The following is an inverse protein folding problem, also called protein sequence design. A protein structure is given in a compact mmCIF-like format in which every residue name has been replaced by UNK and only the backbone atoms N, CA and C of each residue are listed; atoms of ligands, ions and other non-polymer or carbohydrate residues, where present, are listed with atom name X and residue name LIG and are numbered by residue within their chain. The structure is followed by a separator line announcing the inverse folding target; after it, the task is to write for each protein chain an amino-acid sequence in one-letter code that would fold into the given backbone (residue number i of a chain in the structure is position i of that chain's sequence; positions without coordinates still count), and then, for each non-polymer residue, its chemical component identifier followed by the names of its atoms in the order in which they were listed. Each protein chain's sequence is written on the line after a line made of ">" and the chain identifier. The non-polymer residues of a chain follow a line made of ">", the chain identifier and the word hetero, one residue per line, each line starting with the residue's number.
data_IF_039665873754
#
_entry.id   IF_039665873754
#
_cell.length_a   1.000
_cell.length_b   1.000
_cell.length_c   1.000
_cell.angle_alpha   90.00
_cell.angle_beta   90.00
_cell.angle_gamma   90.00
#
_symmetry.space_group_name_H-M   'P 1'
#
loop_
_entity.id
_entity.type
_entity.pdbx_description
1 polymer ?
#
# COMPACT_ATOMS: atom_id res chain seq x y z
N UNK A 1 13.52 -28.54 15.33
CA UNK A 1 14.66 -27.47 14.09
C UNK A 1 14.06 -26.95 13.12
N UNK A 2 12.96 -27.45 12.26
CA UNK A 2 12.81 -26.79 10.83
C UNK A 2 11.90 -25.59 10.89
N UNK A 3 10.89 -25.52 12.17
CA UNK A 3 10.15 -24.34 12.65
C UNK A 3 10.51 -23.26 13.35
N UNK A 4 11.85 -23.49 14.04
CA UNK A 4 12.63 -22.63 14.33
C UNK A 4 13.63 -21.93 13.58
N UNK A 5 14.03 -22.87 12.07
CA UNK A 5 14.70 -22.34 11.16
C UNK A 5 14.03 -20.99 10.24
N UNK A 6 12.46 -22.12 9.79
CA UNK A 6 11.47 -21.42 8.86
C UNK A 6 10.87 -20.27 9.69
N UNK A 7 10.40 -20.31 10.66
CA UNK A 7 9.72 -19.14 11.98
C UNK A 7 10.89 -17.98 12.07
N UNK A 8 11.88 -18.67 12.81
CA UNK A 8 12.76 -17.63 12.60
C UNK A 8 14.04 -17.17 12.21
N UNK A 9 14.53 -17.39 11.70
CA UNK A 9 16.01 -17.65 11.09
C UNK A 9 15.72 -17.22 9.59
N UNK A 10 14.48 -17.47 9.07
CA UNK A 10 14.11 -17.05 7.36
C UNK A 10 14.02 -15.78 7.16
N UNK A 11 12.58 -15.45 8.41
CA UNK A 11 12.29 -14.02 8.74
C UNK A 11 13.40 -12.87 8.66
N UNK A 12 14.26 -12.97 9.43
CA UNK A 12 15.30 -12.18 10.41
C UNK A 12 16.72 -11.91 8.94
N UNK A 13 16.91 -12.85 7.97
CA UNK A 13 17.33 -13.06 7.34
C UNK A 13 17.38 -12.13 6.09
N UNK A 14 16.16 -12.89 5.82
CA UNK A 14 15.09 -11.63 4.74
C UNK A 14 14.74 -9.99 4.82
N UNK A 15 14.47 -10.11 6.73
CA UNK A 15 14.56 -8.48 7.06
C UNK A 15 15.83 -7.99 6.52
N UNK A 16 17.10 -8.38 7.16
CA UNK A 16 18.44 -8.16 6.83
C UNK A 16 19.09 -7.67 5.22
N UNK A 17 18.84 -8.43 4.57
CA UNK A 17 18.63 -8.51 2.93
C UNK A 17 17.55 -7.58 2.44
N UNK A 18 16.69 -7.46 3.02
CA UNK A 18 15.84 -6.16 2.58
C UNK A 18 16.33 -4.54 3.33
N UNK A 19 16.82 -4.70 4.15
CA UNK A 19 17.67 -3.32 4.89
C UNK A 19 18.93 -2.91 3.47
N UNK A 20 19.53 -4.06 3.25
CA UNK A 20 20.62 -4.09 2.76
C UNK A 20 20.56 -3.48 0.99
N UNK A 21 19.09 -4.20 0.51
CA UNK A 21 18.81 -4.32 -0.83
C UNK A 21 18.12 -3.07 -1.02
N UNK A 22 17.45 -2.66 -0.42
CA UNK A 22 16.71 -1.46 -0.18
C UNK A 22 16.88 -0.26 0.44
N UNK A 23 17.75 -0.38 1.37
CA UNK A 23 18.26 0.65 2.37
C UNK A 23 17.00 1.29 3.83
N UNK A 24 16.12 0.70 4.00
CA UNK A 24 15.25 0.72 4.59
C UNK A 24 14.55 -0.10 5.67
N UNK A 25 14.74 0.22 7.01
CA UNK A 25 14.29 -0.37 7.88
C UNK A 25 12.71 -1.22 7.86
N UNK A 26 11.97 -0.56 6.84
CA UNK A 26 10.77 -1.10 6.75
C UNK A 26 10.43 -0.79 5.36
N UNK A 27 9.44 -1.41 4.67
CA UNK A 27 9.27 -1.61 3.68
C UNK A 27 8.59 0.21 3.09
N UNK A 28 9.08 0.66 1.65
CA UNK A 28 8.56 1.86 1.17
C UNK A 28 7.32 2.51 1.22
N UNK A 29 6.69 1.26 0.84
CA UNK A 29 4.87 1.71 1.00
C UNK A 29 4.32 1.80 2.32
N UNK A 30 5.28 1.30 3.45
CA UNK A 30 4.95 2.20 5.18
C UNK A 30 5.14 3.31 5.12
N UNK A 31 6.78 3.82 4.62
CA UNK A 31 7.08 5.04 4.64
C UNK A 31 6.19 5.75 3.53
N UNK A 32 5.63 5.94 2.62
CA UNK A 32 4.93 6.41 1.69
C UNK A 32 3.31 6.63 2.24
N UNK A 33 2.88 5.93 3.22
CA UNK A 33 1.73 5.66 4.12
C UNK A 33 1.68 6.25 5.55
N UNK A 34 3.37 6.78 5.87
CA UNK A 34 3.52 7.41 6.80
C UNK A 34 2.58 6.29 8.22
N UNK A 35 3.22 5.20 8.32
CA UNK A 35 2.68 3.90 8.87
C UNK A 35 2.55 4.39 10.27
N UNK A 36 3.02 5.03 10.84
CA UNK A 36 3.45 5.17 12.15
C UNK A 36 2.78 6.49 12.78
N UNK A 37 1.42 6.93 12.32
CA UNK A 37 0.34 8.39 11.89
C UNK A 37 -0.64 8.15 12.85
N UNK A 38 -1.09 8.89 13.63
CA UNK A 38 -2.27 8.36 14.84
C UNK A 38 -3.61 9.30 14.16
N UNK A 39 -4.49 7.90 13.55
CA UNK A 39 -6.11 8.89 12.87
C UNK A 39 -7.24 8.21 12.88
N UNK A 40 -7.08 8.04 14.61
CA UNK A 40 -8.03 7.23 14.88
C UNK A 40 -10.26 7.59 14.68
N UNK A 41 -9.92 8.87 14.18
CA UNK A 41 -11.05 9.38 13.74
C UNK A 41 -11.56 8.95 12.13
N UNK A 42 -10.50 8.74 11.71
CA UNK A 42 -10.80 8.71 9.86
C UNK A 42 -10.73 7.30 9.86
N UNK A 43 -10.21 6.07 11.05
CA UNK A 43 -9.84 4.78 11.14
C UNK A 43 -11.44 4.54 11.90
N UNK A 44 -12.38 5.53 12.67
CA UNK A 44 -13.33 5.24 12.88
C UNK A 44 -14.58 5.20 12.00
N UNK A 45 -14.39 6.54 10.80
CA UNK A 45 -15.04 6.42 9.78
C UNK A 45 -15.15 5.31 8.87
N UNK A 46 -13.86 4.86 8.79
CA UNK A 46 -13.79 3.49 7.69
C UNK A 46 -14.04 2.32 8.25
N UNK A 47 -13.91 1.89 9.39
CA UNK A 47 -14.83 1.26 10.37
C UNK A 47 -16.36 0.99 10.04
N UNK A 48 -17.07 2.38 10.08
CA UNK A 48 -18.53 2.92 9.91
C UNK A 48 -18.81 2.59 8.73
N UNK A 49 -17.84 2.77 8.05
CA UNK A 49 -18.13 2.61 6.17
C UNK A 49 -17.94 1.02 5.62
N UNK A 50 -17.09 0.15 6.32
CA UNK A 50 -17.06 -0.58 6.08
C UNK A 50 -18.61 -2.06 7.03
N UNK A 51 -18.55 -1.85 7.88
CA UNK A 51 -19.32 -2.02 8.73
C UNK A 51 -21.14 -1.74 8.09
N UNK A 52 -21.62 -0.83 7.53
CA UNK A 52 -22.93 0.37 6.95
C UNK A 52 -23.63 -0.70 6.02
N UNK A 53 -23.14 -1.60 4.58
CA UNK A 53 -23.46 -1.66 3.79
C UNK A 53 -23.56 -3.25 4.14
N UNK A 54 -23.07 -3.99 4.79
CA UNK A 54 -23.03 -5.52 5.04
C UNK A 54 -23.47 -5.78 6.52
N UNK A 55 -24.06 -4.69 7.41
CA UNK A 55 -24.38 -4.75 8.82
C UNK A 55 -23.45 -5.79 9.60
N UNK A 56 -22.06 -5.58 8.85
CA UNK A 56 -21.51 -6.58 9.69
C UNK A 56 -21.17 -7.01 11.44
N UNK A 57 -22.02 -5.95 12.53
CA UNK A 57 -22.24 -6.58 13.79
C UNK A 57 -23.08 -7.57 14.02
N UNK A 58 -24.00 -7.98 12.67
CA UNK A 58 -24.94 -9.13 12.86
C UNK A 58 -24.34 -10.29 13.51
N UNK A 59 -23.50 -10.76 12.43
CA UNK A 59 -23.04 -12.19 12.37
C UNK A 59 -21.79 -11.83 13.65
N UNK A 60 -21.33 -10.39 14.36
CA UNK A 60 -20.66 -10.44 15.08
C UNK A 60 -21.40 -10.58 16.87
N UNK A 61 -22.21 -10.16 16.83
CA UNK A 61 -23.85 -10.20 18.00
C UNK A 61 -23.87 -11.73 17.76
N UNK A 62 -24.56 -12.35 16.85
CA UNK A 62 -24.94 -13.73 16.70
C UNK A 62 -23.77 -14.63 17.10
N UNK A 63 -22.49 -14.57 16.82
CA UNK A 63 -21.31 -15.51 17.27
C UNK A 63 -21.26 -15.42 18.80
N UNK A 64 -20.86 -14.60 19.43
CA UNK A 64 -20.91 -14.05 20.85
C UNK A 64 -21.81 -15.75 21.55
N UNK A 65 -23.09 -15.63 21.71
CA UNK A 65 -24.13 -16.48 22.11
C UNK A 65 -23.89 -17.86 21.43
N UNK A 66 -23.54 -17.97 20.56
CA UNK A 66 -22.80 -19.49 19.89
C UNK A 66 -21.87 -19.44 20.60
N UNK A 67 -20.60 -18.85 20.94
CA UNK A 67 -19.66 -19.11 21.29
C UNK A 67 -19.44 -19.52 22.92
N UNK A 68 -20.32 -18.64 23.73
CA UNK A 68 -20.57 -18.99 24.64
C UNK A 68 -21.17 -20.43 24.82
N UNK A 69 -22.13 -20.61 24.40
CA UNK A 69 -22.80 -22.00 24.16
C UNK A 69 -21.81 -23.29 23.53
N UNK A 70 -21.02 -23.28 23.07
CA UNK A 70 -20.29 -24.06 23.24
C UNK A 70 -18.82 -24.11 23.74
N UNK A 71 -18.62 -23.29 24.82
CA UNK A 71 -17.65 -22.98 25.56
C UNK A 71 -18.22 -23.75 27.28
N UNK A 72 -19.55 -23.84 27.11
CA UNK A 72 -20.63 -24.44 28.20
C UNK A 72 -20.49 -25.85 27.72
N UNK A 73 -21.21 -26.35 26.83
CA UNK A 73 -20.52 -27.53 26.09
C UNK A 73 -19.37 -28.55 26.20
N UNK A 74 -18.49 -27.87 26.04
CA UNK A 74 -17.02 -28.52 26.11
C UNK A 74 -16.60 -28.71 27.33
N UNK A 75 -16.89 -28.43 28.51
CA UNK A 75 -16.75 -28.71 29.45
C UNK A 75 -17.00 -30.01 30.16
N UNK A 76 -17.41 -31.02 29.07
CA UNK A 76 -17.53 -32.19 29.61
C UNK A 76 -16.53 -33.08 28.88
N UNK A 77 -16.29 -34.16 29.89
CA UNK A 77 -15.40 -34.89 29.10
C UNK A 77 -14.76 -35.91 27.87
N UNK A 78 -15.96 -35.71 26.82
CA UNK A 78 -16.11 -36.48 25.56
C UNK A 78 -15.44 -35.48 24.29
N UNK A 79 -15.13 -34.10 25.12
CA UNK A 79 -14.66 -32.98 23.93
C UNK A 79 -12.67 -32.99 24.55
N UNK A 80 -12.39 -33.42 25.43
CA UNK A 80 -11.12 -33.81 25.75
C UNK A 80 -10.22 -35.02 25.19
N UNK A 81 -10.05 -35.02 24.12
CA UNK A 81 -9.25 -36.15 23.56
C UNK A 81 -7.65 -35.67 22.98
N UNK A 82 -7.20 -35.22 24.39
CA UNK A 82 -5.71 -34.44 23.83
C UNK A 82 -5.09 -35.73 23.59
N UNK A 83 -4.92 -35.30 21.79
CA UNK A 83 -4.04 -36.17 20.94
C UNK A 83 -2.23 -35.69 22.04
N UNK A 84 -2.34 -36.77 23.07
CA UNK A 84 -0.91 -36.91 23.58
C UNK A 84 -0.06 -37.16 22.45
N UNK A 85 0.99 -36.67 22.11
CA UNK A 85 2.10 -36.63 21.35
C UNK A 85 3.16 -36.93 22.38
N UNK A 86 3.87 -37.96 22.76
CA UNK A 86 4.87 -38.56 23.97
C UNK A 86 5.61 -37.78 24.70
N UNK A 87 6.13 -37.04 23.69
CA UNK A 87 7.27 -36.23 23.93
C UNK A 87 7.91 -35.04 24.13
N UNK A 88 6.88 -34.22 24.06
CA UNK A 88 6.54 -32.67 24.27
C UNK A 88 6.84 -32.29 25.87
N UNK A 89 7.89 -31.18 25.38
CA UNK A 89 8.19 -30.11 26.86
C UNK A 89 6.76 -29.75 27.42
N UNK A 90 6.35 -29.14 29.10
CA UNK A 90 5.38 -28.11 28.65
C UNK A 90 5.03 -27.17 28.26
N UNK A 91 6.07 -26.59 27.94
CA UNK A 91 5.99 -25.41 26.92
C UNK A 91 5.06 -25.52 25.38
N UNK A 92 6.10 -26.10 25.23
CA UNK A 92 5.59 -26.64 23.40
C UNK A 92 3.88 -27.50 23.73
N UNK A 93 3.80 -28.23 24.94
CA UNK A 93 2.05 -28.50 24.94
C UNK A 93 1.42 -27.38 24.87
N UNK A 94 1.97 -26.57 25.82
CA UNK A 94 1.01 -24.78 26.12
C UNK A 94 0.97 -24.42 25.11
N UNK A 95 1.76 -23.80 23.90
CA UNK A 95 2.24 -23.56 22.60
C UNK A 95 0.99 -24.05 21.74
N UNK A 96 1.06 -24.99 21.51
CA UNK A 96 0.76 -26.18 20.51
C UNK A 96 -0.70 -26.69 20.80
N UNK A 97 -1.63 -26.29 21.92
CA UNK A 97 -2.87 -26.15 22.20
C UNK A 97 -3.77 -25.80 21.55
N UNK A 98 -4.99 -26.39 21.20
CA UNK A 98 -5.74 -25.15 20.45
C UNK A 98 -6.49 -24.21 20.93
N UNK A 99 -6.69 -24.39 22.14
CA UNK A 99 -7.14 -22.46 22.79
C UNK A 99 -5.38 -21.27 22.67
N UNK A 100 -4.64 -21.87 22.66
CA UNK A 100 -3.52 -20.89 22.05
C UNK A 100 -3.57 -20.53 20.71
N UNK A 101 -4.07 -21.37 19.74
CA UNK A 101 -3.57 -21.28 18.48
C UNK A 101 -5.41 -20.08 18.07
N UNK A 102 -6.16 -20.45 18.91
CA UNK A 102 -7.37 -19.57 18.73
C UNK A 102 -6.93 -18.38 19.56
N UNK A 103 -6.44 -17.95 20.13
CA UNK A 103 -5.60 -16.92 21.22
C UNK A 103 -4.56 -16.16 19.99
N UNK A 104 -3.88 -17.02 19.44
CA UNK A 104 -2.71 -16.22 18.73
C UNK A 104 -4.00 -16.07 17.49
N UNK A 105 -4.67 -16.56 17.08
CA UNK A 105 -4.98 -15.97 15.72
C UNK A 105 -6.29 -14.97 16.07
N UNK A 106 -6.53 -14.71 16.92
CA UNK A 106 -8.42 -13.63 17.55
C UNK A 106 -7.35 -12.58 17.98
N UNK A 107 -6.15 -12.83 18.79
CA UNK A 107 -5.01 -11.87 19.07
C UNK A 107 -4.13 -10.82 17.94
N UNK A 108 -4.29 -11.90 16.80
CA UNK A 108 -3.25 -10.93 15.47
C UNK A 108 -4.64 -10.52 14.96
N UNK A 109 -6.18 -10.87 14.73
CA UNK A 109 -6.98 -10.16 14.30
C UNK A 109 -7.33 -8.91 14.46
N UNK A 110 -7.38 -9.03 16.17
CA UNK A 110 -7.41 -7.98 17.12
C UNK A 110 -6.28 -6.76 16.59
N UNK A 111 -4.79 -6.70 16.98
CA UNK A 111 -3.63 -6.05 17.16
C UNK A 111 -4.09 -5.70 15.70
N UNK A 112 -4.05 -6.21 14.39
CA UNK A 112 -4.10 -5.84 13.00
C UNK A 112 -4.87 -4.87 12.90
N UNK A 113 -6.47 -5.01 13.33
CA UNK A 113 -7.89 -4.39 13.26
C UNK A 113 -7.38 -2.95 13.93
N UNK A 114 -6.79 -2.89 15.18
CA UNK A 114 -6.49 -1.94 16.16
C UNK A 114 -5.29 -0.79 15.32
N UNK A 115 -4.20 -1.42 14.93
CA UNK A 115 -3.31 -1.08 14.00
C UNK A 115 -3.85 -0.05 12.87
N UNK A 116 -4.86 -0.63 11.97
CA UNK A 116 -5.62 -0.25 10.91
C UNK A 116 -6.30 0.85 11.12
N UNK A 117 -7.01 0.87 11.94
CA UNK A 117 -7.83 2.02 12.77
C UNK A 117 -7.29 3.05 13.08
N UNK A 118 -6.31 2.45 14.21
CA UNK A 118 -4.94 3.91 14.55
C UNK A 118 -4.51 4.58 12.89
N UNK A 119 -3.82 3.84 12.06
CA UNK A 119 -3.93 4.64 11.18
C UNK A 119 -4.80 5.31 9.97
N UNK A 120 -6.05 4.76 10.41
CA UNK A 120 -6.80 5.37 9.45
C UNK A 120 -7.97 4.85 8.37
N UNK A 121 -7.50 3.87 8.43
CA UNK A 121 -8.18 2.67 7.22
C UNK A 121 -7.14 2.83 5.87
N UNK A 122 -8.34 2.75 5.29
CA UNK A 122 -7.77 2.79 3.06
C UNK A 122 -8.53 4.11 2.75
N UNK A 123 -8.20 4.08 1.52
CA UNK A 123 -9.08 5.00 0.65
C UNK A 123 -10.00 3.75 -0.19
N UNK A 124 -9.91 2.36 -0.36
CA UNK A 124 -10.39 1.36 -0.68
C UNK A 124 -12.00 0.62 0.23
N UNK A 125 -12.37 0.65 -0.06
CA UNK A 125 -13.49 0.48 1.17
C UNK A 125 -13.22 -1.14 1.22
N UNK A 126 -13.23 -1.13 2.94
CA UNK A 126 -13.55 -1.96 3.75
C UNK A 126 -12.08 -3.24 3.66
N UNK A 127 -10.84 -3.11 2.28
CA UNK A 127 -9.92 -3.64 1.75
C UNK A 127 -9.28 -4.44 3.20
N UNK A 128 -8.23 -3.60 3.98
CA UNK A 128 -7.83 -3.21 5.16
C UNK A 128 -8.18 -4.00 6.22
N UNK A 129 -9.55 -4.21 6.20
CA UNK A 129 -10.19 -4.79 7.66
C UNK A 129 -10.67 -6.55 7.00
N UNK A 130 -10.71 -6.87 6.18
CA UNK A 130 -11.06 -7.96 5.63
C UNK A 130 -9.83 -9.36 6.18
N UNK A 131 -8.77 -8.96 6.32
CA UNK A 131 -7.96 -9.94 6.49
C UNK A 131 -8.04 -9.78 8.34
N UNK A 132 -8.43 -8.60 9.09
CA UNK A 132 -8.56 -9.34 10.23
C UNK A 132 -9.86 -9.91 10.78
N UNK A 133 -10.87 -9.26 9.82
CA UNK A 133 -12.07 -9.78 10.08
C UNK A 133 -12.19 -11.35 10.05
N UNK A 134 -11.30 -11.85 8.65
CA UNK A 134 -11.40 -13.49 8.49
C UNK A 134 -10.27 -14.30 9.74
N UNK A 135 -9.52 -13.36 10.46
CA UNK A 135 -8.77 -13.87 11.66
C UNK A 135 -9.58 -14.40 12.71
N UNK A 136 -10.31 -12.89 13.12
CA UNK A 136 -11.31 -12.85 14.09
C UNK A 136 -12.97 -13.90 13.95
N UNK A 137 -13.36 -14.21 12.53
CA UNK A 137 -13.84 -15.35 12.47
C UNK A 137 -13.60 -16.85 11.79
N UNK A 138 -11.79 -16.91 11.72
CA UNK A 138 -11.68 -17.95 11.37
C UNK A 138 -11.72 -19.20 12.30
N UNK A 139 -11.79 -19.14 13.51
CA UNK A 139 -12.16 -20.04 14.90
C UNK A 139 -13.34 -20.51 14.75
N UNK A 140 -14.45 -19.51 14.15
CA UNK A 140 -15.71 -19.91 14.42
C UNK A 140 -16.32 -20.93 13.47
N UNK A 141 -15.36 -20.80 12.16
CA UNK A 141 -15.56 -21.45 10.93
C UNK A 141 -15.37 -22.86 11.10
N UNK A 142 -14.43 -24.18 11.98
CA UNK A 142 -13.88 -24.51 12.17
C UNK A 142 -14.25 -25.27 13.75
N UNK A 143 -15.71 -24.63 14.00
CA UNK A 143 -16.56 -24.66 15.22
C UNK A 143 -17.01 -26.02 14.77
N UNK A 144 -17.04 -27.59 15.09
CA UNK A 144 -17.95 -28.84 14.70
C UNK A 144 -19.32 -28.40 15.05
N UNK A 145 -20.53 -28.74 14.19
CA UNK A 145 -21.61 -28.90 14.48
C UNK A 145 -22.42 -30.07 15.25
N UNK A 146 -22.65 -30.03 16.75
CA UNK A 146 -22.45 -30.72 17.54
C UNK A 146 -23.73 -31.33 17.41
N UNK A 147 -24.30 -32.60 16.94
CA UNK A 147 -24.79 -33.53 17.42
C UNK A 147 -25.25 -34.40 18.41
N UNK A 148 -26.43 -33.56 19.36
CA UNK A 148 -26.09 -34.66 21.06
C UNK A 148 -26.70 -35.86 20.92
N UNK A 149 -25.88 -36.88 21.00
CA UNK A 149 -26.08 -38.52 21.15
C UNK A 149 -26.23 -39.02 22.41
N UNK A 150 -27.29 -38.01 22.94
CA UNK A 150 -28.21 -38.50 23.74
C UNK A 150 -27.07 -38.98 25.42
N UNK A 151 -25.92 -39.29 25.08
CA UNK A 151 -25.60 -39.57 26.29
C UNK A 151 -24.83 -38.82 26.71
N UNK A 152 -24.76 -36.58 27.14
CA UNK A 152 -24.14 -35.80 27.74
C UNK A 152 -25.29 -35.00 28.34
N UNK A 153 -26.55 -35.48 27.59
CA UNK A 153 -28.11 -33.93 27.76
C UNK A 153 -28.90 -35.01 27.69
N UNK A 154 -29.81 -34.82 29.18
CA UNK A 154 -31.59 -35.06 28.63
C UNK A 154 -32.21 -34.80 27.34
N UNK A 155 -32.99 -35.72 26.71
CA UNK A 155 -33.29 -35.52 25.40
C UNK A 155 -33.90 -34.07 25.03
N UNK A 156 -34.49 -33.37 26.01
CA UNK A 156 -35.06 -32.28 26.46
C UNK A 156 -34.19 -30.84 26.30
N UNK A 157 -33.21 -31.16 27.32
CA UNK A 157 -31.92 -29.86 27.09
C UNK A 157 -31.36 -30.10 25.46
N UNK A 158 -31.01 -31.01 25.14
CA UNK A 158 -30.34 -31.41 23.66
C UNK A 158 -31.14 -30.96 22.69
N UNK A 159 -32.72 -31.19 22.68
CA UNK A 159 -33.50 -30.68 21.52
C UNK A 159 -33.27 -29.24 21.54
N UNK A 160 -33.73 -28.50 22.84
CA UNK A 160 -33.38 -26.81 22.81
C UNK A 160 -31.49 -26.07 22.49
N UNK A 161 -30.88 -27.16 23.24
CA UNK A 161 -29.80 -26.85 22.82
C UNK A 161 -29.31 -26.66 20.95
N UNK A 162 -30.17 -27.84 20.17
CA UNK A 162 -29.87 -27.75 18.65
C UNK A 162 -30.75 -26.92 18.19
N UNK A 163 -31.98 -26.60 18.64
CA UNK A 163 -32.72 -26.14 17.94
C UNK A 163 -32.27 -24.37 18.26
N UNK A 164 -31.02 -23.86 19.67
CA UNK A 164 -30.76 -22.79 19.72
C UNK A 164 -29.74 -22.51 18.75
N UNK A 165 -28.44 -23.94 18.69
CA UNK A 165 -27.88 -23.45 17.74
C UNK A 165 -27.85 -23.84 16.16
N UNK A 166 -29.34 -24.45 15.77
CA UNK A 166 -29.33 -24.42 14.49
C UNK A 166 -30.05 -22.86 13.93
N UNK A 167 -30.54 -22.46 15.13
CA UNK A 167 -31.67 -20.83 14.94
C UNK A 167 -30.19 -20.12 14.97
N UNK A 168 -29.12 -19.75 15.74
CA UNK A 168 -27.90 -18.76 15.44
C UNK A 168 -27.28 -19.20 14.08
N UNK A 169 -26.92 -20.39 14.14
CA UNK A 169 -26.42 -20.49 12.60
C UNK A 169 -27.09 -20.30 11.38
N UNK A 170 -28.71 -20.59 11.00
CA UNK A 170 -29.40 -20.25 10.24
C UNK A 170 -29.78 -18.35 10.29
N UNK A 171 -29.61 -17.68 10.98
CA UNK A 171 -29.59 -16.49 11.49
C UNK A 171 -28.42 -16.05 10.55
N UNK A 172 -27.34 -16.56 10.88
CA UNK A 172 -25.48 -16.23 10.38
C UNK A 172 -25.58 -16.44 8.54
N UNK A 173 -25.90 -17.43 8.69
CA UNK A 173 -26.59 -17.91 7.13
C UNK A 173 -27.47 -17.17 6.03
N UNK A 174 -28.49 -16.42 6.95
CA UNK A 174 -29.42 -15.70 6.36
C UNK A 174 -29.27 -14.45 6.30
N UNK A 175 -27.85 -13.78 7.05
CA UNK A 175 -27.29 -12.70 6.86
C UNK A 175 -26.47 -12.97 6.23
N UNK A 176 -25.64 -13.68 5.56
CA UNK A 176 -24.65 -14.01 4.70
C UNK A 176 -24.83 -13.91 3.51
N UNK A 177 -26.60 -14.31 3.28
CA UNK A 177 -27.15 -14.39 2.15
C UNK A 177 -27.64 -13.63 1.93
N UNK A 178 -27.77 -12.38 2.46
CA UNK A 178 -28.33 -10.84 2.13
C UNK A 178 -27.33 -10.18 1.75
N UNK A 179 -25.84 -10.28 2.79
CA UNK A 179 -24.81 -8.96 2.47
C UNK A 179 -24.24 -9.92 1.52
N UNK A 180 -24.29 -11.01 0.78
CA UNK A 180 -23.16 -11.68 -0.58
C UNK A 180 -24.54 -10.82 -1.84
N UNK A 181 -25.35 -10.59 -1.35
CA UNK A 181 -26.82 -9.84 -2.71
C UNK A 181 -26.44 -8.21 -1.74
N UNK A 182 -26.06 -7.80 -1.34
CA UNK A 182 -25.86 -6.10 -0.98
C UNK A 182 -25.79 -5.26 -1.81
N UNK A 183 -26.26 -4.28 -2.26
CA UNK A 183 -25.67 -3.33 -3.47
C UNK A 183 -24.37 -2.76 -3.09
N UNK A 184 -23.93 -3.19 -1.74
CA UNK A 184 -22.53 -2.72 -1.40
C UNK A 184 -22.49 -1.19 -0.91
N UNK A 185 -21.45 -0.38 -0.99
CA UNK A 185 -21.44 0.91 -1.20
C UNK A 185 -22.76 1.93 -2.24
N UNK A 186 -23.06 3.10 -1.74
CA UNK A 186 -24.22 4.06 -2.28
C UNK A 186 -24.11 4.37 -3.32
N UNK A 187 -24.73 4.93 -3.99
CA UNK A 187 -24.74 5.92 -5.30
C UNK A 187 -23.34 6.55 -5.46
N UNK A 188 -22.90 7.13 -4.59
CA UNK A 188 -21.21 7.99 -4.17
C UNK A 188 -20.18 7.25 -4.15
N UNK A 189 -20.53 5.81 -4.71
CA UNK A 189 -19.34 5.19 -4.04
C UNK A 189 -18.21 5.11 -5.05
N UNK A 190 -18.07 6.13 -6.21
CA UNK A 190 -17.38 5.91 -7.40
C UNK A 190 -16.65 7.51 -7.12
N UNK A 191 -16.88 8.19 -6.27
CA UNK A 191 -16.79 9.65 -6.30
C UNK A 191 -15.89 10.24 -4.91
N UNK A 192 -15.02 10.39 -4.81
CA UNK A 192 -13.93 10.71 -3.73
C UNK A 192 -14.89 11.97 -2.72
N UNK A 193 -15.28 11.50 -1.62
CA UNK A 193 -16.13 12.26 -0.72
C UNK A 193 -15.41 12.86 0.23
N UNK A 194 -16.05 13.82 1.29
CA UNK A 194 -15.24 13.81 2.59
C UNK A 194 -14.53 12.84 3.22
N UNK A 195 -15.23 11.39 2.99
CA UNK A 195 -14.60 10.27 3.64
C UNK A 195 -13.66 9.53 3.30
N UNK A 196 -13.32 10.29 1.74
CA UNK A 196 -11.97 9.75 1.33
C UNK A 196 -11.96 8.54 1.04
N UNK A 197 -13.28 7.57 0.81
CA UNK A 197 -13.28 6.21 0.75
C UNK A 197 -13.92 5.91 -0.14
N UNK A 198 -13.60 5.11 -1.13
CA UNK A 198 -14.36 4.32 -2.49
C UNK A 198 -14.24 3.48 -2.79
N UNK A 199 -15.58 2.22 -3.71
CA UNK A 199 -15.24 1.46 -3.99
C UNK A 199 -14.97 1.82 -5.76
N UNK A 200 -12.77 1.46 -5.67
CA UNK A 200 -11.97 1.02 -6.44
C UNK A 200 -12.77 0.09 -7.62
N UNK A 201 -13.33 -0.61 -7.19
CA UNK A 201 -13.76 -2.13 -8.08
C UNK A 201 -14.97 -1.60 -9.47
N UNK A 202 -15.50 -1.06 -8.60
CA UNK A 202 -16.63 -0.22 -9.04
C UNK A 202 -16.34 1.06 -9.88
N UNK A 203 -15.51 1.87 -9.54
CA UNK A 203 -14.63 3.45 -10.28
C UNK A 203 -14.36 2.43 -11.40
N UNK A 204 -12.95 1.60 -11.28
CA UNK A 204 -12.46 0.98 -12.31
C UNK A 204 -12.97 0.20 -13.49
N UNK A 205 -14.33 -0.61 -13.25
CA UNK A 205 -15.41 -0.90 -14.25
C UNK A 205 -16.30 -0.03 -14.83
N UNK A 206 -16.37 0.90 -14.30
CA UNK A 206 -16.93 2.28 -14.62
C UNK A 206 -15.91 3.10 -15.56
N UNK A 207 -14.41 3.28 -15.61
CA UNK A 207 -13.61 4.24 -15.88
C UNK A 207 -12.81 3.41 -17.48
N UNK A 208 -13.27 2.02 -17.18
CA UNK A 208 -12.50 1.20 -18.15
C UNK A 208 -13.61 0.74 -19.41
N UNK A 209 -15.05 0.80 -18.82
CA UNK A 209 -15.98 0.03 -19.61
C UNK A 209 -16.14 -1.47 -19.02
N UNK A 210 -15.39 -1.97 -18.34
CA UNK A 210 -15.59 -3.28 -18.63
C UNK A 210 -16.17 -3.75 -16.98
N UNK A 211 -16.66 -5.32 -17.08
CA UNK A 211 -17.09 -5.44 -16.12
C UNK A 211 -16.22 -6.01 -15.07
N UNK A 212 -15.26 -6.59 -15.27
CA UNK A 212 -13.83 -7.09 -14.43
C UNK A 212 -12.66 -6.61 -15.34
N UNK A 213 -12.06 -5.65 -15.12
CA UNK A 213 -10.99 -4.77 -15.87
C UNK A 213 -9.78 -5.96 -15.34
N UNK A 214 -9.46 -7.21 -15.90
CA UNK A 214 -8.42 -8.34 -15.00
C UNK A 214 -7.00 -8.12 -15.48
N UNK A 215 -7.10 -7.83 -16.83
CA UNK A 215 -5.56 -7.37 -17.68
C UNK A 215 -5.43 -6.37 -17.82
N UNK A 216 -3.79 -6.38 -18.36
CA UNK A 216 -3.24 -4.62 -18.60
C UNK A 216 -3.83 -4.38 -19.60
N UNK A 217 -4.18 -5.08 -20.58
CA UNK A 217 -5.24 -4.02 -21.92
C UNK A 217 -6.46 -4.18 -21.61
N UNK A 218 -6.96 -4.92 -20.63
CA UNK A 218 -8.22 -3.95 -20.09
C UNK A 218 -8.51 -2.24 -19.87
N UNK A 219 -7.24 -2.34 -19.03
CA UNK A 219 -7.23 -0.79 -18.83
C UNK A 219 -6.54 0.33 -19.53
N UNK A 220 -6.27 -0.26 -20.88
CA UNK A 220 -6.01 0.32 -22.23
C UNK A 220 -7.02 1.60 -22.28
N UNK A 221 -8.78 0.97 -22.14
CA UNK A 221 -9.80 1.57 -22.42
C UNK A 221 -10.32 2.54 -21.47
N UNK A 222 -9.13 2.31 -20.30
CA UNK A 222 -8.94 3.86 -19.54
C UNK A 222 -8.24 4.87 -20.32
N UNK A 223 -9.06 5.97 -20.85
CA UNK A 223 -8.48 6.79 -21.85
C UNK A 223 -7.11 7.56 -21.75
N UNK A 224 -6.58 7.66 -20.48
CA UNK A 224 -5.17 8.05 -20.07
C UNK A 224 -3.77 7.31 -20.47
N UNK A 225 -4.12 5.74 -20.54
CA UNK A 225 -3.53 4.60 -20.36
C UNK A 225 -3.24 4.50 -22.12
N UNK A 226 -3.98 4.32 -22.81
CA UNK A 226 -4.07 4.69 -23.98
C UNK A 226 -2.96 5.86 -24.67
N UNK A 227 -3.36 6.67 -23.79
CA UNK A 227 -2.76 8.27 -24.10
C UNK A 227 -0.88 8.00 -23.78
N UNK A 228 -0.62 7.67 -22.52
CA UNK A 228 0.88 6.99 -22.69
C UNK A 228 1.19 6.60 -23.75
N UNK A 229 1.01 5.38 -24.39
CA UNK A 229 1.37 4.21 -25.38
C UNK A 229 1.89 5.62 -26.56
N UNK A 230 1.04 6.48 -26.91
CA UNK A 230 0.72 7.19 -27.93
C UNK A 230 2.26 8.16 -27.91
N UNK A 231 1.58 8.87 -26.40
CA UNK A 231 2.82 9.71 -26.54
C UNK A 231 4.51 9.60 -26.25
N UNK A 232 4.28 8.20 -25.58
CA UNK A 232 5.79 7.16 -25.96
C UNK A 232 6.01 7.04 -27.49
N UNK A 233 5.79 6.89 -27.90
CA UNK A 233 5.75 6.58 -29.57
C UNK A 233 6.03 7.50 -30.45
N UNK A 234 5.14 8.50 -30.16
CA UNK A 234 5.50 10.22 -30.51
C UNK A 234 6.41 10.94 -30.30
N UNK A 235 7.29 10.18 -29.08
CA UNK A 235 8.51 11.01 -28.64
C UNK A 235 9.84 9.70 -28.68
N UNK A 236 10.16 9.48 -29.51
CA UNK A 236 11.00 8.64 -30.02
C UNK A 236 12.63 8.94 -29.18
N UNK A 237 12.58 10.39 -28.94
CA UNK A 237 13.57 10.98 -28.28
C UNK A 237 14.11 11.33 -27.19
N UNK A 238 12.67 10.75 -26.37
CA UNK A 238 12.58 10.21 -24.90
C UNK A 238 12.42 11.70 -24.36
N UNK A 239 11.15 11.41 -23.27
CA UNK A 239 10.32 12.34 -22.61
C UNK A 239 10.21 11.96 -21.07
N UNK A 240 9.87 13.02 -20.78
CA UNK A 240 9.27 13.19 -19.24
C UNK A 240 7.76 13.47 -20.06
N UNK A 241 6.29 12.25 -19.16
CA UNK A 241 5.32 12.57 -19.63
C UNK A 241 4.99 12.72 -17.87
N UNK A 242 4.16 14.06 -18.36
CA UNK A 242 3.08 14.41 -16.39
C UNK A 242 1.79 14.67 -17.14
N UNK A 243 0.91 14.29 -15.85
CA UNK A 243 -0.13 14.08 -15.74
C UNK A 243 -1.18 15.52 -16.38
N UNK A 244 -1.71 15.11 -17.99
CA UNK A 244 -2.18 16.68 -18.12
C UNK A 244 -3.91 16.57 -17.53
N UNK A 245 -4.84 17.74 -17.67
CA UNK A 245 -6.06 17.90 -17.04
C UNK A 245 -6.76 17.29 -18.55
N UNK A 246 -6.61 17.24 -19.49
CA UNK A 246 -7.22 16.43 -20.45
C UNK A 246 -6.74 14.92 -20.46
N UNK A 247 -7.58 13.63 -20.21
CA UNK A 247 -7.13 12.51 -19.88
C UNK A 247 -6.65 11.51 -21.54
N UNK A 248 -7.14 11.78 -22.44
CA UNK A 248 -6.30 11.56 -24.02
C UNK A 248 -5.07 12.41 -24.36
N UNK A 249 -4.36 13.05 -23.33
CA UNK A 249 -2.81 13.92 -23.64
C UNK A 249 -2.03 13.67 -22.08
N UNK A 250 -0.68 13.72 -22.62
CA UNK A 250 -0.12 13.70 -21.61
C UNK A 250 0.69 15.16 -21.82
N UNK A 251 1.60 16.08 -20.97
CA UNK A 251 2.05 17.10 -21.06
C UNK A 251 3.83 16.69 -21.06
N UNK A 252 4.50 17.07 -22.05
CA UNK A 252 5.97 16.00 -22.47
C UNK A 252 6.78 17.37 -21.49
N UNK A 253 7.80 16.86 -20.76
CA UNK A 253 9.21 17.70 -20.75
C UNK A 253 10.24 16.97 -21.60
N UNK A 254 10.95 17.33 -22.73
CA UNK A 254 11.98 16.38 -23.14
C UNK A 254 13.07 15.96 -22.44
N UNK A 255 13.44 15.06 -23.23
CA UNK A 255 15.45 14.80 -22.54
C UNK A 255 15.85 15.93 -23.24
N UNK A 256 16.95 16.32 -22.47
CA UNK A 256 18.35 16.70 -22.93
C UNK A 256 18.87 16.38 -23.62
N UNK A 257 19.42 16.79 -24.81
CA UNK A 257 20.26 16.55 -25.75
C UNK A 257 21.46 17.34 -26.23
N UNK A 258 22.70 16.74 -26.82
CA UNK A 258 23.84 17.43 -26.82
C UNK A 258 23.18 17.90 -28.74
N UNK A 259 22.98 18.76 -28.75
CA UNK A 259 22.80 19.78 -30.00
C UNK A 259 23.93 18.89 -31.64
N UNK A 260 24.98 18.39 -31.15
CA UNK A 260 25.56 17.75 -31.94
C UNK A 260 25.83 16.55 -32.33
N UNK A 261 24.56 15.82 -31.65
CA UNK A 261 24.45 14.35 -31.36
C UNK A 261 25.41 13.45 -30.56
N UNK A 262 26.79 14.50 -30.18
CA UNK A 262 27.93 13.59 -29.50
C UNK A 262 27.85 14.62 -27.89
N UNK A 263 27.88 13.45 -27.09
CA UNK A 263 28.51 13.94 -25.26
C UNK A 263 29.58 14.53 -25.41
N UNK A 264 30.00 15.82 -24.57
CA UNK A 264 31.17 16.16 -24.55
C UNK A 264 32.23 15.24 -23.94
N UNK A 265 33.13 15.62 -24.76
CA UNK A 265 34.48 14.16 -24.87
C UNK A 265 34.57 13.01 -26.37
N UNK A 266 33.25 13.81 -26.72
CA UNK A 266 33.22 12.51 -27.96
C UNK A 266 32.66 11.16 -28.02
N UNK A 267 32.05 10.97 -26.94
CA UNK A 267 30.98 9.79 -27.11
C UNK A 267 29.76 9.79 -27.00
N UNK A 268 28.93 8.96 -27.60
CA UNK A 268 28.24 8.60 -28.03
C UNK A 268 26.81 8.97 -26.81
N UNK A 269 25.81 10.15 -27.70
CA UNK A 269 24.96 10.60 -27.06
C UNK A 269 24.11 9.75 -25.71
N UNK A 270 23.74 9.88 -24.96
CA UNK A 270 22.68 8.62 -24.01
C UNK A 270 21.28 8.57 -24.44
N UNK A 271 21.66 7.44 -24.72
CA UNK A 271 20.17 6.23 -24.83
C UNK A 271 18.75 7.54 -24.84
N UNK A 272 18.06 7.44 -25.61
CA UNK A 272 16.46 8.50 -25.18
C UNK A 272 16.43 7.82 -23.76
N UNK A 273 15.60 8.59 -22.98
CA UNK A 273 15.12 8.25 -21.90
C UNK A 273 13.73 8.43 -21.48
N UNK A 274 12.78 7.47 -21.39
CA UNK A 274 10.68 7.84 -20.85
C UNK A 274 10.52 7.94 -19.51
N UNK A 275 10.02 8.65 -18.83
CA UNK A 275 9.76 8.47 -17.72
C UNK A 275 7.81 9.09 -17.84
N UNK A 276 7.50 8.52 -16.71
CA UNK A 276 6.02 8.49 -16.44
C UNK A 276 5.62 9.07 -15.40
N UNK A 277 5.27 9.99 -14.49
CA UNK A 277 5.44 10.63 -13.66
C UNK A 277 3.69 10.24 -13.08
N UNK A 278 3.12 9.79 -12.10
CA UNK A 278 1.77 9.15 -12.32
C UNK A 278 1.51 8.32 -11.07
N UNK A 279 0.54 8.54 -10.48
CA UNK A 279 -0.06 7.60 -9.29
C UNK A 279 -0.09 6.55 -9.55
N UNK A 280 -1.31 6.29 -10.66
CA UNK A 280 -1.59 5.02 -10.74
C UNK A 280 -0.66 3.84 -10.89
N UNK A 281 0.64 3.37 -10.82
CA UNK A 281 1.83 2.92 -11.57
C UNK A 281 1.50 1.51 -11.43
N UNK A 282 0.56 0.54 -11.24
CA UNK A 282 0.26 -0.27 -11.67
C UNK A 282 -0.14 -0.86 -12.96
N UNK A 283 -1.22 0.08 -13.59
CA UNK A 283 -1.74 0.26 -14.96
C UNK A 283 -0.64 0.30 -15.41
N UNK A 284 0.19 1.11 -15.00
CA UNK A 284 1.31 2.01 -16.01
C UNK A 284 2.62 0.82 -16.75
N UNK A 285 3.17 0.36 -15.05
CA UNK A 285 4.28 -0.23 -15.20
C UNK A 285 3.88 -1.90 -16.09
N UNK A 286 2.44 -1.54 -16.11
CA UNK A 286 2.16 -3.15 -16.88
C UNK A 286 1.35 -3.05 -17.97
N UNK A 287 1.46 -1.61 -18.76
CA UNK A 287 1.29 -1.72 -19.51
C UNK A 287 2.64 -0.73 -20.87
N UNK A 288 3.54 -0.34 -20.02
CA UNK A 288 4.73 0.12 -20.69
C UNK A 288 5.68 -0.59 -20.86
N UNK A 289 7.04 -0.76 -22.02
CA UNK A 289 8.01 -1.10 -21.44
C UNK A 289 8.89 -1.22 -20.66
N UNK A 290 10.18 -2.36 -20.72
CA UNK A 290 11.01 -1.89 -19.19
C UNK A 290 12.14 -1.16 -19.52
N UNK A 291 12.39 -0.42 -20.36
CA UNK A 291 13.16 0.66 -20.43
C UNK A 291 12.17 1.91 -20.06
N UNK A 292 11.33 2.05 -19.66
CA UNK A 292 9.93 2.89 -19.30
C UNK A 292 10.42 3.40 -18.12
N UNK A 293 11.00 4.53 -17.24
CA UNK A 293 10.29 4.41 -15.96
C UNK A 293 9.16 5.34 -15.31
N UNK A 294 8.63 4.18 -14.74
CA UNK A 294 7.31 4.67 -14.17
C UNK A 294 7.88 5.21 -12.48
N UNK A 295 7.08 6.43 -12.16
CA UNK A 295 7.74 7.19 -11.00
C UNK A 295 5.83 8.09 -10.73
N UNK A 296 5.92 8.30 -9.27
CA UNK A 296 4.80 8.64 -8.48
C UNK A 296 4.70 10.02 -7.36
N UNK A 297 3.80 10.72 -7.54
CA UNK A 297 3.82 11.66 -6.78
C UNK A 297 3.66 11.58 -5.16
N UNK A 298 3.28 10.10 -4.85
CA UNK A 298 2.98 9.85 -3.68
C UNK A 298 3.60 9.11 -2.60
N UNK A 299 4.82 8.42 -3.29
CA UNK A 299 5.97 7.90 -2.89
C UNK A 299 5.57 6.40 -2.77
N UNK A 300 4.89 5.84 -3.88
CA UNK A 300 4.85 4.49 -3.53
C UNK A 300 6.17 3.54 -4.18
N UNK A 301 6.62 4.35 -5.35
CA UNK A 301 8.37 3.71 -6.06
C UNK A 301 9.16 5.01 -6.05
N UNK A 302 8.54 6.35 -6.18
CA UNK A 302 9.62 7.53 -6.24
C UNK A 302 10.03 7.88 -4.37
N UNK A 303 11.50 7.44 -4.88
CA UNK A 303 12.41 7.57 -3.05
C UNK A 303 11.96 9.04 -2.74
N UNK A 304 11.98 9.64 -3.01
CA UNK A 304 12.06 11.49 -2.91
C UNK A 304 10.36 11.78 -2.35
N UNK A 305 9.44 11.01 -2.90
CA UNK A 305 7.85 11.42 -2.89
C UNK A 305 7.96 10.75 -1.17
N UNK A 306 8.06 9.78 -1.38
CA UNK A 306 8.63 8.54 -0.11
C UNK A 306 8.81 9.49 0.71
N UNK A 307 9.90 10.08 1.14
CA UNK A 307 10.33 10.88 2.43
C UNK A 307 9.74 12.11 2.40
N UNK A 308 8.85 12.73 1.52
CA UNK A 308 7.73 13.73 1.75
C UNK A 308 6.63 13.87 3.46
N UNK A 309 6.47 14.68 3.70
CA UNK A 309 5.29 14.81 4.67
C UNK A 309 4.39 14.63 3.91
N UNK A 310 3.17 14.08 5.05
CA UNK A 310 1.32 13.95 4.40
C UNK A 310 1.18 15.41 5.09
N UNK A 311 0.29 15.67 3.81
CA UNK A 311 -0.84 16.96 3.48
C UNK A 311 -1.83 16.37 4.84
N UNK A 312 -2.15 17.45 5.88
CA UNK A 312 -3.04 17.50 6.49
C UNK A 312 -4.57 17.33 6.15
N UNK A 313 -5.23 16.64 6.31
CA UNK A 313 -6.57 16.56 5.94
C UNK A 313 -6.73 15.71 4.48
N UNK A 314 -5.98 15.37 4.22
CA UNK A 314 -5.66 14.84 2.68
C UNK A 314 -6.48 13.37 2.51
N UNK A 315 -6.97 12.97 1.26
CA UNK A 315 -7.47 11.46 1.20
C UNK A 315 -6.47 10.40 2.26
N UNK A 316 -6.81 9.50 2.86
CA UNK A 316 -5.69 8.48 3.18
C UNK A 316 -4.70 7.64 2.35
N UNK A 317 -3.62 7.62 2.62
CA UNK A 317 -3.31 6.91 0.93
C UNK A 317 -2.88 7.50 0.02
N UNK A 318 -3.22 8.63 -0.64
CA UNK A 318 -3.19 10.13 -1.41
C UNK A 318 -2.83 11.35 -0.68
N UNK A 319 -2.25 11.07 0.31
CA UNK A 319 -1.79 12.12 1.23
C UNK A 319 -0.97 12.41 1.28
N UNK A 320 0.37 11.97 0.23
CA UNK A 320 1.31 12.71 -0.15
C UNK A 320 1.02 13.42 -1.72
N UNK A 321 2.39 14.93 -1.73
CA UNK A 321 2.27 15.05 -3.37
C UNK A 321 3.70 16.05 -3.35
N UNK A 322 4.08 14.98 -4.23
CA UNK A 322 5.63 15.99 -4.50
C UNK A 322 5.45 16.04 -5.98
N UNK A 323 5.96 17.57 -6.22
CA UNK A 323 5.85 18.83 -7.39
C UNK A 323 6.18 17.97 -8.31
N UNK A 324 6.28 18.34 -9.85
CA UNK A 324 6.57 17.81 -10.58
C UNK A 324 7.95 18.67 -11.33
N UNK A 325 8.09 19.79 -10.56
CA UNK A 325 9.61 20.33 -10.13
C UNK A 325 10.70 19.41 -9.78
N UNK A 326 10.68 18.56 -8.92
CA UNK A 326 11.17 17.90 -8.76
C UNK A 326 11.92 16.46 -9.46
N UNK A 327 10.95 16.12 -10.53
CA UNK A 327 10.64 15.25 -10.79
C UNK A 327 11.58 15.76 -12.50
N UNK A 328 11.22 16.75 -12.63
CA UNK A 328 12.37 17.67 -14.14
C UNK A 328 13.87 18.05 -13.39
N UNK A 329 13.90 18.43 -12.10
CA UNK A 329 15.34 18.47 -11.30
C UNK A 329 15.94 17.08 -11.33
N UNK A 330 15.60 16.19 -11.11
CA UNK A 330 15.94 15.12 -10.89
C UNK A 330 16.44 14.04 -12.05
N UNK A 331 15.71 14.68 -13.44
CA UNK A 331 16.37 13.80 -14.16
C UNK A 331 16.91 14.38 -15.33
N UNK A 332 17.57 13.79 -16.31
CA UNK A 332 18.01 14.27 -17.67
C UNK A 332 17.21 15.43 -18.40
N UNK A 333 15.98 15.88 -17.89
CA UNK A 333 15.19 16.74 -18.59
C UNK A 333 15.39 18.04 -18.98
N UNK A 334 14.42 18.94 -20.01
CA UNK A 334 14.69 20.30 -20.42
C UNK A 334 14.42 20.98 -18.81
N UNK A 335 14.99 21.79 -18.24
CA UNK A 335 14.27 22.34 -17.32
C UNK A 335 14.04 24.37 -17.62
N UNK A 336 14.11 24.44 -18.75
CA UNK A 336 13.91 26.18 -19.26
C UNK A 336 12.69 25.95 -19.88
N UNK A 337 11.89 27.35 -20.67
CA UNK A 337 10.79 27.32 -20.93
C UNK A 337 11.27 27.33 -22.28
N UNK A 338 10.61 26.92 -23.92
CA UNK A 338 9.68 26.46 -23.49
C UNK A 338 9.34 25.00 -23.25
N UNK A 339 10.84 24.69 -22.95
CA UNK A 339 10.58 22.59 -23.09
C UNK A 339 9.97 22.36 -21.43
N UNK A 340 9.86 22.63 -20.87
CA UNK A 340 8.95 22.85 -19.66
C UNK A 340 7.60 23.44 -19.97
N UNK A 341 6.45 22.71 -19.62
CA UNK A 341 5.00 23.24 -19.38
C UNK A 341 4.69 24.69 -18.89
N UNK A 342 4.38 25.43 -19.17
CA UNK A 342 4.07 26.64 -18.87
C UNK A 342 3.29 27.02 -17.50
N UNK A 343 2.98 26.13 -17.29
CA UNK A 343 2.46 26.29 -15.24
C UNK A 343 3.39 26.15 -14.18
N UNK A 344 4.57 25.17 -14.89
CA UNK A 344 5.56 24.94 -14.00
C UNK A 344 6.66 26.37 -13.64
N UNK A 345 7.56 26.02 -12.60
CA UNK A 345 8.23 27.04 -12.30
C UNK A 345 9.55 27.37 -12.52
N UNK A 346 9.86 27.62 -13.28
CA UNK A 346 11.35 27.27 -13.53
C UNK A 346 12.22 27.81 -12.48
N UNK A 347 11.80 28.37 -11.68
CA UNK A 347 12.82 28.79 -10.63
C UNK A 347 12.44 27.79 -8.91
N UNK A 348 11.05 27.12 -9.40
CA UNK A 348 10.95 25.88 -8.44
C UNK A 348 12.05 24.76 -8.80
N UNK A 349 12.27 24.29 -10.10
CA UNK A 349 12.93 23.37 -10.66
C UNK A 349 14.57 23.72 -10.44
N UNK A 350 15.03 24.81 -10.69
CA UNK A 350 16.10 25.19 -10.30
C UNK A 350 16.83 25.44 -8.76
N UNK A 351 15.74 25.82 -7.81
CA UNK A 351 15.46 25.08 -6.19
C UNK A 351 15.88 23.44 -6.30
N UNK A 352 15.07 22.77 -6.89
CA UNK A 352 15.06 21.25 -6.58
C UNK A 352 16.24 20.95 -6.80
N UNK A 353 17.00 21.30 -8.12
CA UNK A 353 18.36 20.94 -8.65
C UNK A 353 19.53 20.94 -7.33
N UNK A 354 19.27 22.23 -6.96
CA UNK A 354 20.02 22.58 -5.93
C UNK A 354 19.84 21.95 -4.41
N UNK A 355 18.39 21.95 -4.15
CA UNK A 355 18.46 20.98 -2.77
C UNK A 355 18.62 19.73 -2.61
N UNK A 356 18.71 19.20 -4.38
CA UNK A 356 19.10 17.41 -4.57
C UNK A 356 20.85 17.13 -4.04
N UNK A 357 21.25 18.42 -3.95
CA UNK A 357 22.82 18.18 -3.91
C UNK A 357 23.24 18.16 -2.24
N UNK A 358 21.77 17.87 -1.83
CA UNK A 358 21.56 18.13 0.12
C UNK A 358 22.51 16.96 0.34
N UNK A 359 23.80 17.05 1.24
CA UNK A 359 24.53 15.48 1.49
C UNK A 359 23.16 14.30 1.76
N UNK A 360 22.14 14.48 2.99
CA UNK A 360 21.53 13.52 3.53
C UNK A 360 20.86 12.94 2.31
N UNK A 361 20.06 14.29 1.12
CA UNK A 361 19.12 13.69 0.04
C UNK A 361 20.01 12.41 -0.49
N UNK A 362 21.47 13.39 -1.37
CA UNK A 362 22.07 11.85 -1.80
C UNK A 362 22.45 10.90 -1.20
N UNK A 363 22.96 11.01 0.28
CA UNK A 363 23.14 9.60 0.90
C UNK A 363 22.20 8.78 0.49
N UNK A 364 20.42 9.12 0.66
CA UNK A 364 19.09 8.66 0.79
C UNK A 364 19.02 7.85 -0.98
N UNK A 365 18.99 9.13 -1.70
CA UNK A 365 19.19 8.45 -3.46
C UNK A 365 20.06 7.55 -3.60
N UNK A 366 21.08 7.78 -3.09
CA UNK A 366 22.62 6.76 -3.45
C UNK A 366 22.15 5.12 -2.66
N UNK A 367 21.04 5.16 -1.51
CA UNK A 367 20.92 3.71 -1.08
C UNK A 367 20.08 3.24 -1.97
N UNK A 368 19.72 3.37 -3.09
CA UNK A 368 18.65 2.72 -4.02
C UNK A 368 19.28 2.68 -5.80
N UNK A 369 20.32 4.43 -5.66
CA UNK A 369 20.57 3.91 -7.03
C UNK A 369 21.89 3.70 -7.33
N UNK A 370 22.74 3.72 -6.72
CA UNK A 370 24.04 3.22 -6.56
C UNK A 370 24.18 1.41 -7.06
N UNK A 371 24.99 1.10 -7.90
CA UNK A 371 25.38 -0.12 -7.93
C UNK A 371 25.64 -1.18 -6.51
N UNK A 372 24.57 -2.19 -6.69
CA UNK A 372 24.83 -2.87 -5.42
C UNK A 372 26.53 -3.53 -5.42
N UNK A 373 27.10 -3.02 -4.55
CA UNK A 373 28.36 -3.69 -4.26
C UNK A 373 28.25 -4.28 -2.59
N UNK A 374 29.06 -4.85 -1.86
CA UNK A 374 29.06 -5.32 -0.47
C UNK A 374 29.19 -4.65 0.22
N UNK A 375 30.42 -3.39 -0.26
CA UNK A 375 30.40 -2.17 0.72
C UNK A 375 28.67 -1.46 0.65
N UNK A 376 28.13 -1.21 -0.37
CA UNK A 376 27.12 -0.43 -0.53
C UNK A 376 25.68 -1.45 0.47
N UNK A 377 25.89 -2.85 0.34
CA UNK A 377 24.84 -3.58 1.25
C UNK A 377 25.24 -3.44 3.02
N UNK A 378 26.19 -3.25 3.19
CA UNK A 378 26.54 -3.46 4.94
C UNK A 378 26.10 -1.75 5.03
N UNK A 379 26.60 -0.69 4.22
CA UNK A 379 26.40 0.55 4.64
C UNK A 379 24.74 0.48 4.69
N UNK A 380 24.39 0.15 3.19
CA UNK A 380 22.51 0.17 3.74
C UNK A 380 22.01 -0.78 4.67
N UNK A 381 22.63 -1.74 5.45
CA UNK A 381 21.59 -2.07 6.48
C UNK A 381 22.21 -1.49 7.71
N UNK A 382 23.55 -1.00 7.82
CA UNK A 382 23.59 -0.19 9.21
C UNK A 382 22.88 1.14 9.14
N UNK A 383 22.64 1.84 8.12
CA UNK A 383 22.09 3.47 7.98
C UNK A 383 20.33 2.88 7.32
N UNK A 384 20.22 2.17 7.59
CA UNK A 384 18.49 1.73 7.45
C UNK A 384 17.53 2.41 8.13
N UNK A 385 17.87 2.39 9.49
CA UNK A 385 17.12 3.18 9.84
C UNK A 385 17.46 4.94 10.12
N UNK A 386 18.14 5.34 9.75
CA UNK A 386 18.47 6.82 9.39
C UNK A 386 17.75 7.64 8.44
N UNK A 387 17.97 5.81 6.97
CA UNK A 387 17.64 6.81 6.08
C UNK A 387 16.24 6.15 6.02
N UNK A 388 15.09 5.66 7.16
CA UNK A 388 13.93 5.34 6.87
C UNK A 388 13.04 6.78 7.88
N UNK A 389 14.35 7.23 8.58
CA UNK A 389 13.43 8.51 9.08
C UNK A 389 13.92 9.73 8.36
N UNK A 390 14.37 10.13 7.51
CA UNK A 390 15.07 10.55 6.68
C UNK A 390 13.55 11.38 6.34
N UNK A 391 14.04 12.62 6.10
CA UNK A 391 12.51 13.58 5.48
C UNK A 391 12.76 14.57 4.95
N UNK A 392 12.03 15.50 3.86
CA UNK A 392 12.36 16.16 2.45
C UNK A 392 11.47 16.97 3.00
N UNK A 393 11.69 18.73 2.85
CA UNK A 393 10.37 18.88 2.49
C UNK A 393 9.90 19.27 0.60
N UNK A 394 8.73 18.81 0.61
CA UNK A 394 8.36 19.06 -1.11
C UNK A 394 8.49 20.51 -1.77
N UNK A 395 8.73 21.58 -0.89
CA UNK A 395 8.75 22.97 -1.23
C UNK A 395 10.18 22.93 -1.28
N UNK A 396 11.04 23.76 -2.47
CA UNK A 396 12.08 23.50 -2.88
C UNK A 396 13.36 24.31 -1.89
N UNK A 397 12.21 25.40 -1.66
CA UNK A 397 13.03 26.49 -0.94
C UNK A 397 13.22 26.17 1.11
N UNK A 398 11.93 25.61 0.75
CA UNK A 398 12.22 25.32 2.93
C UNK A 398 13.24 24.18 2.71
N UNK A 399 13.54 23.19 1.35
CA UNK A 399 14.26 21.90 1.62
C UNK A 399 15.81 22.61 1.54
N UNK A 400 16.10 23.12 1.24
CA UNK A 400 17.39 24.09 0.64
C UNK A 400 17.56 25.31 2.22
N UNK A 401 16.42 25.81 2.90
CA UNK A 401 17.00 26.23 4.43
C UNK A 401 17.33 24.99 5.13
N UNK A 402 16.48 24.03 5.10
CA UNK A 402 16.59 22.80 5.87
C UNK A 402 18.20 22.35 5.81
N UNK A 403 18.54 21.91 4.90
CA UNK A 403 19.75 21.86 4.25
C UNK A 403 21.10 22.75 4.63
N UNK A 404 20.94 24.15 4.68
CA UNK A 404 21.64 25.25 4.55
C UNK A 404 22.15 25.51 3.43
N UNK A 405 21.47 25.06 2.17
CA UNK A 405 22.32 25.44 0.94
C UNK A 405 21.62 27.03 0.67
N UNK A 406 22.40 27.36 -0.54
CA UNK A 406 21.61 28.98 -0.58
C UNK A 406 20.86 28.74 -1.31
N UNK A 407 20.44 29.75 -1.57
CA UNK A 407 18.66 29.69 -2.46
C UNK A 407 18.89 30.88 -3.51
N UNK A 408 18.91 29.98 -4.59
CA UNK A 408 18.60 30.66 -6.01
C UNK A 408 17.99 31.96 -6.25
N UNK A 409 18.02 33.01 -6.61
CA UNK A 409 17.50 34.10 -6.64
C UNK A 409 16.70 34.39 -7.82
N UNK A 410 16.69 33.16 -8.68
CA UNK A 410 16.32 33.03 -10.31
C UNK A 410 15.85 32.00 -10.69
N UNK A 411 15.71 32.07 -11.81
CA UNK A 411 15.79 30.29 -12.69
C UNK A 411 17.36 30.79 -13.74
N UNK A 412 17.90 29.05 -13.54
CA UNK A 412 19.01 29.07 -14.25
C UNK A 412 19.16 29.72 -15.42
N UNK A 413 19.91 30.09 -16.63
CA UNK A 413 19.83 30.32 -17.91
C UNK A 413 19.83 28.93 -18.61
N UNK A 414 19.30 28.67 -19.41
CA UNK A 414 19.88 27.60 -20.53
C UNK A 414 21.00 27.44 -20.51
N UNK A 415 21.75 26.37 -21.07
CA UNK A 415 22.85 25.56 -21.20
C UNK A 415 23.54 26.94 -22.92
N UNK A 416 24.48 27.82 -22.48
CA UNK A 416 25.24 28.04 -23.59
C UNK A 416 25.37 27.20 -24.56
N UNK A 417 25.14 27.26 -26.19
CA UNK A 417 25.54 26.23 -27.34
C UNK A 417 27.05 26.81 -27.08
#
# INVERSE_FOLDING_TARGET
>A
MLIVLAGGFLPVAYQIFRMGYYGLLVPSTALAKDAAGDKWSQGMIYVSNFNRPYALWVPLVLSVPLGLLLMTARRRPSFLRPVLAPDYGRVARAVQSPPAVVAFIVGSGVLQALYWIRQGGDFMHGRVLLAPLFCLLAPVGVIPILLPDGKDFSRETGRWLVGALSGLWLGIAGWSLWAANSPGMGDDATRVTYSGIVDERRFYAQATGHAHPLTAADYLDYPRMAAVLTALNNTPEGALLLPSGNYNQWDLVPMIRPSSGTAPGGKPAPKPQHAVFFTNMGMLGMNVGLDVRVIDQIGLVNPLAAHTERLKHARIGHDKNLFPDWVIADGPWVKWYPGIPGYIDQQWVTQAEAALQCPATRAVLNSVRAPITLHRFLSNVLHSYEFTRYRIDRVPRYELVRCGLDVPDGPGPPPRE
#
